data_IF_422301854122
#
_entry.id   IF_422301854122
#
_cell.length_a   1.000
_cell.length_b   1.000
_cell.length_c   1.000
_cell.angle_alpha   90.00
_cell.angle_beta   90.00
_cell.angle_gamma   90.00
#
_symmetry.space_group_name_H-M   'P 1'
#
loop_
_entity.id
_entity.type
_entity.pdbx_description
1 polymer ?
#
# COMPACT_ATOMS: atom_id res chain seq x y z
N UNK A 1 -4.99 11.24 12.61
CA UNK A 1 -5.69 10.09 13.09
C UNK A 1 -4.36 8.42 12.98
N UNK A 2 -4.77 7.75 13.38
CA UNK A 2 -3.69 6.49 13.81
C UNK A 2 -3.19 6.33 12.34
N UNK A 3 -1.60 5.73 12.22
CA UNK A 3 -1.09 4.89 11.63
C UNK A 3 -2.05 3.29 10.94
N UNK A 4 -2.20 3.08 10.09
CA UNK A 4 -3.03 1.87 10.04
C UNK A 4 -1.82 1.54 9.10
N UNK A 5 -1.32 0.34 9.86
CA UNK A 5 -0.20 -0.89 8.87
C UNK A 5 -1.28 -2.51 8.38
N UNK A 6 -1.23 -2.68 6.90
CA UNK A 6 -2.03 -3.31 6.45
C UNK A 6 -1.44 -4.39 6.09
N UNK A 7 -1.32 -5.33 6.78
CA UNK A 7 -0.63 -6.62 5.58
C UNK A 7 -1.10 -7.41 4.73
N UNK A 8 -0.85 -7.46 3.76
CA UNK A 8 -1.48 -7.67 2.27
C UNK A 8 -1.83 -6.35 1.36
N UNK A 9 -1.91 -6.38 0.48
CA UNK A 9 -2.63 -5.03 -0.75
C UNK A 9 -3.17 -5.84 -1.58
N UNK A 10 -3.57 -7.17 -1.56
CA UNK A 10 -5.00 -7.89 -2.31
C UNK A 10 -5.98 -7.04 -2.40
N UNK A 11 -6.91 -7.99 -3.41
CA UNK A 11 -8.70 -7.71 -3.69
C UNK A 11 -9.15 -7.02 -2.21
N UNK A 12 -9.37 -7.34 -1.36
CA UNK A 12 -10.19 -6.81 0.07
C UNK A 12 -9.35 -6.30 0.52
N UNK A 13 -7.75 -6.20 0.88
CA UNK A 13 -7.67 -5.67 0.94
C UNK A 13 -7.47 -3.93 0.78
N UNK A 14 -7.75 -4.01 -0.40
CA UNK A 14 -7.60 -2.63 -1.40
C UNK A 14 -8.65 -1.56 -0.83
N UNK A 15 -9.85 -2.56 -1.38
CA UNK A 15 -10.82 -2.05 -0.96
C UNK A 15 -10.89 -1.43 0.84
N UNK A 16 -10.15 -1.93 1.61
CA UNK A 16 -10.24 -1.40 3.21
C UNK A 16 -9.53 -0.21 2.59
N UNK A 17 -8.19 -0.22 2.53
CA UNK A 17 -7.11 0.64 2.31
C UNK A 17 -7.97 1.97 1.52
N UNK A 18 -8.70 1.65 0.62
CA UNK A 18 -9.12 2.70 0.19
C UNK A 18 -10.53 3.62 1.05
N UNK A 19 -11.32 2.84 1.55
CA UNK A 19 -12.16 3.16 2.40
C UNK A 19 -11.38 4.70 3.54
N UNK A 20 -10.45 3.51 4.15
CA UNK A 20 -9.61 4.01 5.49
C UNK A 20 -8.71 5.15 5.30
N UNK A 21 -7.96 5.58 3.82
CA UNK A 21 -7.74 6.52 3.10
C UNK A 21 -8.39 7.66 3.17
N UNK A 22 -9.35 7.07 1.97
CA UNK A 22 -10.64 8.27 2.01
C UNK A 22 -11.41 8.85 3.50
N UNK A 23 -11.18 7.87 4.32
CA UNK A 23 -11.52 8.39 5.55
C UNK A 23 -11.01 9.36 6.34
N UNK A 24 -9.14 8.98 5.76
CA UNK A 24 -8.25 10.72 6.40
C UNK A 24 -7.60 9.68 7.02
N UNK A 25 -7.47 8.06 7.56
CA UNK A 25 -6.29 7.58 7.97
C UNK A 25 -4.92 7.38 7.20
N UNK A 26 -3.93 7.95 7.50
CA UNK A 26 -2.67 7.49 6.86
C UNK A 26 -2.69 6.08 7.01
N UNK A 27 -1.98 5.11 5.79
CA UNK A 27 -1.91 3.77 5.85
C UNK A 27 -0.84 3.43 4.87
N UNK A 28 -0.34 2.29 5.32
CA UNK A 28 0.68 2.01 4.89
C UNK A 28 0.54 0.62 4.59
N UNK A 29 1.05 -0.38 3.11
CA UNK A 29 0.63 -1.92 3.19
C UNK A 29 2.34 -2.51 3.12
N UNK A 30 2.17 -3.27 3.98
CA UNK A 30 3.65 -3.99 3.96
C UNK A 30 3.61 -5.32 2.68
N UNK A 31 3.99 -5.65 1.94
CA UNK A 31 3.69 -6.75 1.10
C UNK A 31 4.81 -8.07 0.88
N UNK A 32 4.73 -9.15 0.39
CA UNK A 32 6.01 -10.20 0.00
C UNK A 32 6.44 -9.31 -1.27
N UNK A 33 7.83 -9.68 -1.31
CA UNK A 33 8.75 -9.42 -2.76
C UNK A 33 8.06 -10.02 -3.74
N UNK A 34 7.18 -11.21 -3.82
CA UNK A 34 6.61 -11.15 -4.93
C UNK A 34 4.87 -11.38 -4.87
N UNK A 35 3.90 -10.65 -4.78
CA UNK A 35 2.90 -10.87 -4.67
C UNK A 35 2.09 -11.68 -5.50
N UNK A 36 1.14 -12.55 -4.58
CA UNK A 36 0.76 -13.64 -5.41
C UNK A 36 -0.83 -13.55 -5.87
N UNK A 37 -1.35 -12.14 -6.08
CA UNK A 37 -2.74 -11.63 -6.12
C UNK A 37 -2.67 -12.07 -7.78
N UNK A 38 -4.46 -12.41 -7.75
CA UNK A 38 -4.51 -12.60 -8.86
C UNK A 38 -5.05 -11.85 -10.13
N UNK A 39 -6.21 -10.90 -9.14
CA UNK A 39 -6.73 -9.37 -10.10
C UNK A 39 -5.81 -8.32 -9.56
N UNK A 40 -4.41 -7.88 -10.36
CA UNK A 40 -3.42 -7.12 -9.74
C UNK A 40 -3.72 -6.00 -10.27
N UNK A 41 -4.35 -5.50 -11.22
CA UNK A 41 -5.53 -4.09 -11.74
C UNK A 41 -6.06 -3.42 -10.64
N UNK A 42 -6.72 -4.38 -9.60
CA UNK A 42 -7.42 -3.74 -8.60
C UNK A 42 -6.57 -3.89 -6.70
N UNK A 43 -5.66 -4.09 -7.45
CA UNK A 43 -4.88 -4.44 -5.90
C UNK A 43 -3.56 -3.43 -5.38
N UNK A 44 -3.76 -2.66 -4.63
CA UNK A 44 -2.57 -1.31 -4.63
C UNK A 44 -1.80 -2.27 -4.05
N UNK A 45 -1.10 -3.23 -3.60
CA UNK A 45 -0.03 -4.12 -3.50
C UNK A 45 0.74 -4.23 -4.89
N UNK A 46 0.24 -4.38 -5.92
CA UNK A 46 0.98 -4.65 -7.47
C UNK A 46 1.73 -3.58 -7.48
N UNK A 47 1.40 -2.50 -6.61
CA UNK A 47 2.63 -1.36 -6.74
C UNK A 47 4.26 -2.17 -6.16
N UNK A 48 4.57 -3.23 -5.85
CA UNK A 48 5.57 -4.05 -5.57
C UNK A 48 6.00 -4.46 -6.73
N UNK A 49 5.20 -4.63 -8.00
CA UNK A 49 5.70 -5.11 -9.39
C UNK A 49 6.31 -4.39 -10.24
N UNK A 50 4.95 -3.33 -10.25
CA UNK A 50 5.17 -2.17 -10.93
C UNK A 50 5.43 -0.93 -10.47
N UNK A 51 6.18 -0.70 -9.26
CA UNK A 51 6.61 0.23 -8.81
C UNK A 51 5.94 1.65 -8.02
N UNK A 52 4.50 1.56 -9.18
CA UNK A 52 3.63 2.71 -8.68
C UNK A 52 2.16 2.11 -9.50
N UNK A 53 1.34 2.23 -8.81
CA UNK A 53 -0.34 1.63 -9.08
C UNK A 53 -1.35 3.15 -8.56
N UNK A 54 -1.70 3.25 -9.79
CA UNK A 54 -3.19 3.91 -9.66
C UNK A 54 -4.35 3.27 -9.74
N UNK A 55 -5.21 3.44 -7.99
CA UNK A 55 -6.47 2.76 -8.26
C UNK A 55 -7.33 3.71 -7.79
N UNK A 56 -8.23 4.14 -8.57
CA UNK A 56 -9.26 5.23 -8.63
C UNK A 56 -8.94 7.04 -8.67
N UNK A 57 -8.92 7.13 -7.18
CA UNK A 57 -8.33 8.76 -6.65
C UNK A 57 -6.94 8.67 -5.55
N UNK A 58 -6.38 7.13 -5.91
CA UNK A 58 -4.98 7.17 -5.03
C UNK A 58 -4.30 6.59 -5.94
N UNK A 59 -2.83 7.05 -5.67
CA UNK A 59 -1.54 6.59 -5.44
C UNK A 59 -1.21 5.49 -4.60
N UNK A 60 -0.60 4.79 -4.94
CA UNK A 60 0.34 2.96 -4.32
C UNK A 60 1.74 3.15 -4.76
N UNK A 61 2.39 3.71 -4.18
CA UNK A 61 4.08 3.89 -4.60
C UNK A 61 4.73 2.42 -3.62
N UNK A 62 5.25 2.06 -4.89
CA UNK A 62 6.69 0.86 -3.73
C UNK A 62 7.80 1.51 -3.45
N UNK A 63 7.92 1.17 -1.96
CA UNK A 63 8.93 2.40 -1.62
C UNK A 63 9.89 1.57 -0.30
N UNK A 64 10.84 2.50 0.05
CA UNK A 64 11.75 1.76 1.13
C UNK A 64 11.09 2.58 2.48
N UNK A 65 11.78 1.63 3.55
CA UNK A 65 11.00 1.93 4.89
C UNK A 65 11.23 3.53 5.48
N UNK A 66 12.72 3.88 4.93
CA UNK A 66 13.07 4.59 5.03
C UNK A 66 12.16 6.22 4.28
N UNK A 67 11.92 5.99 3.38
CA UNK A 67 10.61 7.16 2.03
C UNK A 67 9.23 6.97 2.54
N UNK A 68 8.75 5.86 3.63
CA UNK A 68 7.54 6.00 4.27
C UNK A 68 6.51 7.22 4.65
N UNK A 69 7.43 7.82 5.67
CA UNK A 69 7.15 9.52 6.35
C UNK A 69 6.67 10.84 4.90
N UNK A 70 7.66 10.64 4.18
CA UNK A 70 7.68 11.69 3.15
C UNK A 70 6.58 10.97 2.03
N UNK A 71 6.49 9.43 2.06
CA UNK A 71 5.35 9.39 0.77
C UNK A 71 3.91 9.47 1.32
N UNK A 72 3.84 9.21 2.70
CA UNK A 72 2.78 9.62 3.07
C UNK A 72 2.20 11.16 3.48
N UNK A 73 3.45 12.21 3.73
CA UNK A 73 3.15 13.85 3.58
C UNK A 73 2.79 14.06 2.04
N UNK A 74 2.84 13.27 0.63
CA UNK A 74 2.42 13.35 -0.60
C UNK A 74 0.85 13.04 -0.18
N UNK A 75 0.27 12.25 0.41
CA UNK A 75 -1.02 11.73 0.38
C UNK A 75 -0.90 10.53 -0.58
N UNK A 76 0.41 9.87 -0.49
CA UNK A 76 0.33 8.59 -1.55
C UNK A 76 0.12 6.96 -0.46
N UNK A 77 0.02 6.40 -0.98
CA UNK A 77 -0.12 5.02 -0.16
C UNK A 77 1.08 4.12 -0.44
N UNK A 78 2.48 4.30 0.70
CA UNK A 78 3.40 3.45 0.37
C UNK A 78 2.45 2.31 0.27
N UNK A 79 3.63 1.59 -0.02
CA UNK A 79 3.72 -0.27 0.05
C UNK A 79 5.25 -0.42 0.25
N UNK A 80 5.58 -1.45 1.34
CA UNK A 80 7.24 -1.22 1.25
C UNK A 80 6.94 -3.29 1.56
N UNK A 81 7.91 -3.54 1.50
CA UNK A 81 8.23 -5.13 1.15
C UNK A 81 9.39 -5.51 2.67
N UNK A 82 8.82 -5.34 3.53
CA UNK A 82 9.75 -5.79 5.14
C UNK A 82 9.69 -7.13 5.65
N UNK A 83 10.56 -8.30 5.81
CA UNK A 83 10.06 -8.90 6.18
C UNK A 83 9.62 -8.86 8.10
N UNK A 84 8.99 -10.07 8.33
CA UNK A 84 8.02 -10.30 10.00
C UNK A 84 9.32 -10.95 10.87
N UNK A 85 10.09 -11.15 10.44
CA UNK A 85 11.66 -11.61 10.99
C UNK A 85 12.12 -10.65 12.15
N UNK A 86 12.49 -11.40 13.25
CA UNK A 86 13.22 -10.49 14.17
C UNK A 86 14.50 -10.17 13.82
#
# INVERSE_FOLDING_TARGET
KPLVLMRGGGDIASGAVYRLKRAGYPVVINEIAMPTMIRREVCYGNAVHRGEMILERFVARHVSLSEVKDTLAQEIIPVVTSSYEE
#
